data_IF_003384592556
#
_entry.id   IF_003384592556
#
_cell.length_a   1.000
_cell.length_b   1.000
_cell.length_c   1.000
_cell.angle_alpha   90.00
_cell.angle_beta   90.00
_cell.angle_gamma   90.00
#
_symmetry.space_group_name_H-M   'P 1'
#
loop_
_entity.id
_entity.type
_entity.pdbx_description
1 polymer ?
#
# COMPACT_ATOMS: atom_id res chain seq x y z
N UNK A 1 -0.59 -14.70 -17.19
CA UNK A 1 -1.53 -15.67 -17.66
C UNK A 1 -2.86 -15.44 -16.95
N UNK A 2 -3.21 -14.66 -16.00
CA UNK A 2 -3.94 -14.17 -15.39
C UNK A 2 -4.78 -13.12 -16.29
N UNK A 3 -3.88 -12.02 -16.74
CA UNK A 3 -5.13 -11.08 -17.40
C UNK A 3 -5.72 -11.68 -18.83
N UNK A 4 -5.27 -12.72 -19.27
CA UNK A 4 -5.72 -13.27 -21.00
C UNK A 4 -7.42 -13.89 -20.28
N UNK A 5 -7.39 -14.50 -19.38
CA UNK A 5 -8.66 -15.24 -18.96
C UNK A 5 -10.19 -13.74 -18.24
N UNK A 6 -9.97 -12.67 -17.30
CA UNK A 6 -9.98 -12.01 -17.60
C UNK A 6 -10.97 -10.98 -18.79
N UNK A 7 -9.75 -11.38 -19.64
CA UNK A 7 -10.28 -10.93 -20.81
C UNK A 7 -11.08 -11.32 -21.40
N UNK A 8 -11.41 -12.74 -21.44
CA UNK A 8 -12.05 -13.72 -22.20
C UNK A 8 -13.75 -13.65 -21.70
N UNK A 9 -13.90 -13.29 -20.08
CA UNK A 9 -14.71 -13.23 -19.58
C UNK A 9 -15.64 -12.09 -19.69
N UNK A 10 -15.29 -10.54 -19.90
CA UNK A 10 -15.56 -9.78 -20.15
C UNK A 10 -16.14 -9.25 -21.75
N UNK A 11 -16.11 -10.32 -22.66
CA UNK A 11 -16.41 -9.77 -23.60
C UNK A 11 -17.99 -9.62 -24.32
N UNK A 12 -18.47 -10.23 -23.55
CA UNK A 12 -20.15 -10.40 -23.49
C UNK A 12 -20.50 -9.86 -22.39
N UNK A 13 -20.05 -8.92 -21.92
CA UNK A 13 -20.59 -8.27 -20.22
C UNK A 13 -21.19 -6.82 -20.99
N UNK A 14 -22.26 -6.84 -20.36
CA UNK A 14 -23.13 -5.51 -20.74
C UNK A 14 -23.97 -4.72 -19.37
N UNK A 15 -23.17 -3.43 -19.21
CA UNK A 15 -23.86 -2.80 -18.22
C UNK A 15 -24.86 -2.12 -18.61
N UNK A 16 -26.17 -1.96 -18.42
CA UNK A 16 -27.40 -1.52 -18.26
C UNK A 16 -27.78 -1.10 -19.99
N UNK A 17 -27.53 -2.33 -20.58
CA UNK A 17 -27.33 -2.24 -22.22
C UNK A 17 -26.36 -1.62 -23.06
N UNK A 18 -25.13 -1.02 -22.34
CA UNK A 18 -24.13 -0.47 -22.58
C UNK A 18 -23.33 -1.71 -23.14
N UNK A 19 -22.59 -1.72 -24.08
CA UNK A 19 -21.16 -2.19 -24.73
C UNK A 19 -20.16 -1.96 -23.78
N UNK A 20 -19.38 -2.67 -22.95
CA UNK A 20 -18.03 -2.45 -22.44
C UNK A 20 -16.94 -2.37 -22.99
N UNK A 21 -16.52 -1.42 -23.53
CA UNK A 21 -15.01 -1.18 -23.95
C UNK A 21 -13.85 -1.35 -23.25
N UNK A 22 -13.20 -2.72 -23.84
CA UNK A 22 -11.93 -3.17 -22.78
C UNK A 22 -10.58 -2.73 -23.31
N UNK A 23 -10.38 -2.23 -22.45
CA UNK A 23 -8.53 -1.76 -22.96
C UNK A 23 -7.67 -3.08 -21.72
N UNK A 24 -6.48 -4.06 -22.07
CA UNK A 24 -5.33 -4.33 -21.78
C UNK A 24 -4.18 -3.64 -21.66
N UNK A 25 -3.28 -3.47 -20.71
CA UNK A 25 -1.87 -3.24 -20.76
C UNK A 25 -1.95 -3.57 -19.26
N UNK A 26 -0.25 -3.39 -19.37
CA UNK A 26 0.59 -3.47 -17.89
C UNK A 26 0.55 -1.85 -17.16
N UNK A 27 1.24 -2.03 -16.33
CA UNK A 27 1.35 -0.32 -15.82
C UNK A 27 2.78 0.49 -16.62
N UNK A 28 3.79 -0.56 -17.19
CA UNK A 28 4.68 -0.26 -17.58
C UNK A 28 4.34 0.29 -19.08
N UNK A 29 3.29 -0.31 -19.37
CA UNK A 29 2.83 0.68 -20.54
C UNK A 29 1.79 1.64 -20.67
N UNK A 30 1.74 2.27 -19.08
CA UNK A 30 0.87 3.00 -19.45
C UNK A 30 1.48 4.40 -18.99
N UNK A 31 0.53 5.95 -18.94
CA UNK A 31 1.34 7.00 -18.53
C UNK A 31 -0.35 7.56 -18.07
N UNK A 32 -0.34 8.98 -17.99
CA UNK A 32 -2.11 9.81 -17.12
C UNK A 32 -1.07 10.90 -16.63
N UNK A 33 -2.83 11.76 -17.46
CA UNK A 33 -2.58 13.30 -16.60
C UNK A 33 -3.74 13.47 -16.06
N UNK A 34 -4.04 13.80 -14.70
CA UNK A 34 -5.02 13.49 -14.06
C UNK A 34 -5.62 15.47 -13.58
N UNK A 35 -6.68 16.15 -13.77
CA UNK A 35 -6.72 17.39 -13.78
C UNK A 35 -8.52 17.46 -12.59
N UNK A 36 -8.59 18.11 -12.08
CA UNK A 36 -9.23 18.51 -10.96
C UNK A 36 -10.55 18.75 -11.60
N UNK A 37 -11.31 19.56 -12.96
CA UNK A 37 -12.43 19.57 -13.50
C UNK A 37 -12.26 18.20 -14.57
N UNK A 38 -11.62 17.89 -14.98
CA UNK A 38 -11.81 17.22 -16.45
C UNK A 38 -11.25 15.61 -16.16
N UNK A 39 -11.00 15.39 -14.65
CA UNK A 39 -10.66 14.13 -14.62
C UNK A 39 -9.35 13.65 -15.15
N UNK A 40 -9.36 12.24 -14.88
CA UNK A 40 -7.88 11.25 -15.32
C UNK A 40 -8.32 10.96 -17.34
N UNK A 41 -7.01 10.78 -17.90
CA UNK A 41 -6.78 10.55 -18.94
C UNK A 41 -5.38 9.76 -19.02
N UNK A 42 -5.36 8.84 -19.51
CA UNK A 42 -4.63 7.50 -19.50
C UNK A 42 -4.11 7.38 -21.38
N UNK A 43 -3.00 7.39 -20.99
CA UNK A 43 -2.41 7.28 -22.51
C UNK A 43 -1.72 5.50 -22.34
N UNK A 44 -2.27 5.03 -23.11
CA UNK A 44 -1.17 3.63 -23.66
C UNK A 44 -0.51 3.66 -24.74
N UNK A 45 0.82 2.88 -24.87
CA UNK A 45 1.65 2.61 -25.61
C UNK A 45 1.63 1.15 -25.55
N UNK A 46 1.83 0.62 -27.25
CA UNK A 46 1.20 -0.26 -27.42
C UNK A 46 2.55 -0.43 -28.97
N UNK A 47 3.33 -1.34 -28.74
CA UNK A 47 4.36 -1.43 -30.04
C UNK A 47 3.55 -2.21 -31.09
N UNK A 48 3.61 -1.99 -32.42
CA UNK A 48 2.90 -2.34 -33.61
C UNK A 48 3.84 -2.44 -34.60
N UNK A 49 4.39 -3.62 -34.89
CA UNK A 49 5.39 -3.65 -36.54
C UNK A 49 6.41 -2.93 -36.42
N UNK A 50 7.10 -2.52 -34.88
CA UNK A 50 8.40 -2.03 -34.57
C UNK A 50 8.04 -0.33 -34.32
N UNK A 51 6.65 -0.06 -34.69
CA UNK A 51 6.34 1.77 -34.37
C UNK A 51 5.11 1.93 -32.72
N UNK A 52 5.88 2.61 -32.26
CA UNK A 52 5.56 3.05 -31.31
C UNK A 52 3.95 3.71 -31.06
N UNK A 53 3.25 3.29 -30.78
CA UNK A 53 1.64 4.01 -31.29
C UNK A 53 0.76 4.14 -29.73
N UNK A 54 0.53 5.49 -29.34
CA UNK A 54 0.00 6.10 -28.28
C UNK A 54 -1.32 6.13 -28.68
N UNK A 55 -2.23 5.51 -27.66
CA UNK A 55 -3.74 5.67 -27.42
C UNK A 55 -4.36 6.48 -26.40
N UNK A 56 -4.77 7.67 -26.88
CA UNK A 56 -5.01 8.19 -25.10
C UNK A 56 -6.48 7.85 -24.89
N UNK A 57 -7.58 7.70 -23.99
CA UNK A 57 -8.64 7.41 -23.44
C UNK A 57 -9.05 7.79 -22.10
N UNK A 58 -10.08 8.42 -21.83
CA UNK A 58 -10.91 8.46 -20.37
C UNK A 58 -11.10 6.79 -19.67
N UNK A 59 -10.82 6.26 -18.51
CA UNK A 59 -11.43 5.20 -18.19
C UNK A 59 -12.62 6.26 -17.41
N UNK A 60 -13.39 5.02 -17.49
CA UNK A 60 -14.88 4.94 -16.53
C UNK A 60 -14.17 4.04 -15.14
N UNK A 61 -13.70 3.04 -15.67
CA UNK A 61 -13.29 2.26 -14.23
C UNK A 61 -12.01 1.54 -14.34
N UNK A 62 -11.53 1.11 -13.39
CA UNK A 62 -9.91 0.38 -13.46
C UNK A 62 -10.59 -0.86 -12.81
N UNK A 63 -9.46 -2.20 -12.83
CA UNK A 63 -9.47 -3.25 -12.44
C UNK A 63 -8.13 -3.36 -11.83
N UNK A 64 -7.32 -3.28 -11.56
CA UNK A 64 -6.21 -3.55 -11.32
C UNK A 64 -5.62 -5.16 -10.86
N UNK A 65 -4.46 -5.54 -11.64
CA UNK A 65 -4.31 -7.18 -11.31
C UNK A 65 -3.22 -7.32 -11.13
N UNK A 66 -2.20 -6.06 -11.05
CA UNK A 66 -0.77 -6.18 -11.11
C UNK A 66 -0.32 -5.55 -9.85
N UNK A 67 1.00 -5.92 -9.51
CA UNK A 67 1.57 -5.29 -8.10
C UNK A 67 1.61 -3.46 -8.54
N UNK A 68 1.15 -2.86 -7.41
CA UNK A 68 1.82 -1.40 -8.04
C UNK A 68 3.17 -0.72 -7.65
N UNK A 69 3.40 -1.77 -6.90
CA UNK A 69 5.16 -1.79 -6.38
C UNK A 69 6.18 -2.99 -5.51
N UNK A 70 7.44 -2.79 -6.56
CA UNK A 70 8.33 -3.71 -6.26
C UNK A 70 9.74 -2.88 -5.97
N UNK A 71 10.31 -3.47 -5.12
CA UNK A 71 11.69 -2.93 -5.04
C UNK A 71 12.73 -3.39 -5.98
N UNK A 72 11.97 -4.03 -6.85
CA UNK A 72 12.87 -4.25 -8.59
C UNK A 72 13.06 -2.89 -9.50
N UNK A 73 14.43 -2.59 -9.90
CA UNK A 73 14.55 -1.43 -10.65
C UNK A 73 12.70 -1.30 -11.43
N UNK A 74 12.62 -0.35 -11.68
CA UNK A 74 11.52 0.39 -12.82
C UNK A 74 9.88 -0.80 -12.28
N UNK A 75 9.64 -0.99 -11.19
CA UNK A 75 8.77 -1.64 -11.08
C UNK A 75 7.83 -0.65 -9.45
N UNK A 76 7.82 0.70 -10.16
CA UNK A 76 7.31 1.52 -8.76
C UNK A 76 6.55 2.41 -9.77
N UNK A 77 5.08 1.33 -9.71
CA UNK A 77 4.09 2.30 -10.72
C UNK A 77 2.61 3.22 -9.38
N UNK A 78 3.73 3.70 -8.17
CA UNK A 78 2.71 4.44 -7.21
C UNK A 78 2.49 5.49 -7.75
N UNK A 79 3.10 5.84 -8.90
CA UNK A 79 2.61 7.33 -9.48
C UNK A 79 1.16 7.28 -9.99
N UNK A 80 1.21 6.48 -10.66
CA UNK A 80 -0.29 6.09 -11.25
C UNK A 80 -1.45 5.87 -10.76
N UNK A 81 -0.80 5.15 -9.83
CA UNK A 81 -2.04 4.72 -8.61
C UNK A 81 -2.90 6.03 -7.82
N UNK A 82 -1.14 6.72 -7.81
CA UNK A 82 -2.12 8.07 -7.25
C UNK A 82 -2.80 9.05 -8.28
N UNK A 83 -2.10 9.22 -9.65
CA UNK A 83 -2.83 9.76 -10.84
C UNK A 83 -3.97 9.30 -11.13
N UNK A 84 -4.85 7.90 -11.03
CA UNK A 84 -5.69 7.72 -11.38
C UNK A 84 -6.54 7.70 -10.05
N UNK A 85 -6.21 7.78 -8.48
CA UNK A 85 -6.90 8.11 -7.57
C UNK A 85 -7.76 9.49 -7.36
N UNK A 86 -6.33 10.45 -8.02
CA UNK A 86 -6.62 11.90 -8.39
C UNK A 86 -7.57 12.39 -9.36
N UNK A 87 -7.74 11.81 -10.07
CA UNK A 87 -8.74 11.94 -11.46
C UNK A 87 -10.03 11.18 -11.06
N UNK A 88 -10.39 10.81 -9.80
CA UNK A 88 -11.44 10.37 -9.19
C UNK A 88 -12.11 8.79 -10.27
N UNK A 89 -11.06 8.11 -10.76
CA UNK A 89 -11.25 7.03 -11.37
C UNK A 89 -11.61 5.94 -10.26
N UNK A 90 -12.59 5.35 -10.81
CA UNK A 90 -13.44 4.30 -9.37
C UNK A 90 -12.65 2.86 -9.71
N UNK A 91 -12.14 2.05 -8.94
CA UNK A 91 -11.48 1.12 -9.04
C UNK A 91 -11.76 0.04 -7.92
N UNK A 92 -11.34 -1.41 -8.86
CA UNK A 92 -11.55 -2.54 -7.89
C UNK A 92 -10.11 -2.75 -7.88
N UNK A 93 -9.29 -3.35 -6.94
CA UNK A 93 -9.73 -3.01 -5.34
C UNK A 93 -9.51 -1.76 -5.22
N UNK A 94 -9.95 -1.03 -4.23
CA UNK A 94 -9.75 0.77 -4.36
C UNK A 94 -8.73 0.96 -4.51
N UNK A 95 -8.43 2.00 -4.93
CA UNK A 95 -6.47 2.59 -5.62
C UNK A 95 -6.24 3.33 -4.19
N UNK A 96 -7.06 3.51 -2.88
CA UNK A 96 -6.71 3.84 -1.64
C UNK A 96 -5.90 2.28 -0.90
N UNK A 97 -6.73 1.22 -0.82
CA UNK A 97 -6.21 -0.09 -0.92
C UNK A 97 -4.81 -0.04 -1.45
N UNK A 98 -5.00 -0.16 -2.85
CA UNK A 98 -3.57 -0.76 -3.45
C UNK A 98 -2.84 0.15 -2.86
N UNK A 99 -2.79 1.58 -2.59
CA UNK A 99 -1.79 2.43 -2.35
C UNK A 99 -1.10 1.67 -1.14
N UNK A 100 -1.96 1.67 -0.28
CA UNK A 100 -1.51 1.02 1.54
C UNK A 100 -1.13 -0.53 1.07
N UNK A 101 -1.07 -0.94 0.12
CA UNK A 101 -0.70 -2.42 0.01
C UNK A 101 0.82 -1.98 -0.71
N UNK A 102 1.38 -1.12 -1.00
CA UNK A 102 2.88 -1.10 -1.55
C UNK A 102 3.72 -1.25 -0.13
N UNK A 103 3.46 -1.36 1.23
CA UNK A 103 4.04 -1.48 1.71
C UNK A 103 4.00 -2.88 2.93
N UNK A 104 4.57 -4.26 2.38
CA UNK A 104 4.48 -5.06 3.43
C UNK A 104 4.12 -4.81 5.18
N UNK A 105 5.18 -4.15 5.81
CA UNK A 105 5.07 -3.59 6.79
C UNK A 105 3.71 -2.87 7.51
N UNK A 106 3.30 -1.95 6.47
CA UNK A 106 2.31 -0.93 6.90
C UNK A 106 0.99 -2.21 6.59
N UNK A 107 0.94 -2.97 5.98
CA UNK A 107 -0.09 -4.04 5.71
C UNK A 107 -0.23 -5.04 6.86
N UNK A 108 0.68 -5.30 7.58
CA UNK A 108 1.28 -5.99 8.42
C UNK A 108 0.57 -5.63 10.23
N UNK A 109 1.04 -4.05 10.08
CA UNK A 109 0.89 -3.38 10.70
C UNK A 109 -0.63 -3.25 11.77
N UNK A 110 -1.56 -3.17 10.59
CA UNK A 110 -3.08 -3.78 10.62
C UNK A 110 -3.40 -5.14 10.94
N UNK A 111 -3.08 -6.13 10.74
CA UNK A 111 -2.71 -7.22 11.23
C UNK A 111 -2.48 -7.53 12.80
N UNK A 112 -1.58 -6.79 13.52
CA UNK A 112 -1.29 -6.62 14.62
C UNK A 112 -2.65 -5.88 15.40
N UNK A 113 -3.16 -5.07 14.77
CA UNK A 113 -4.36 -4.64 15.79
C UNK A 113 -5.20 -5.85 15.62
N UNK A 114 -5.48 -6.41 14.90
CA UNK A 114 -6.56 -7.48 14.86
C UNK A 114 -5.68 -8.75 16.01
N UNK A 115 -4.95 -8.63 15.89
CA UNK A 115 -4.25 -9.47 16.65
C UNK A 115 -4.46 -9.63 18.53
N UNK A 116 -4.48 -7.65 18.58
CA UNK A 116 -4.76 -7.42 19.93
C UNK A 116 -6.11 -7.73 20.06
N UNK A 117 -6.81 -7.07 18.72
CA UNK A 117 -8.33 -6.59 19.35
C UNK A 117 -9.24 -8.45 19.45
N UNK A 118 -8.81 -9.73 19.14
CA UNK A 118 -9.24 -10.65 18.24
C UNK A 118 -8.60 -11.57 19.89
N UNK A 119 -7.70 -11.13 19.65
CA UNK A 119 -6.63 -12.35 20.67
C UNK A 119 -6.28 -13.40 19.51
N UNK A 120 -5.31 -14.39 20.79
CA UNK A 120 -4.31 -15.27 19.74
C UNK A 120 -5.17 -16.44 19.70
N UNK A 121 -6.10 -16.94 19.98
CA UNK A 121 -6.97 -17.96 19.58
C UNK A 121 -7.81 -17.78 18.47
N UNK A 122 -8.44 -16.68 18.25
CA UNK A 122 -9.43 -16.55 17.11
C UNK A 122 -8.16 -15.99 15.83
N UNK A 123 -7.50 -15.22 16.15
CA UNK A 123 -6.24 -14.69 15.04
C UNK A 123 -5.13 -15.14 15.03
N UNK A 124 -3.99 -16.08 15.33
CA UNK A 124 -3.53 -16.46 15.41
C UNK A 124 -2.19 -15.61 14.24
N UNK A 125 -1.81 -14.52 14.89
CA UNK A 125 -0.89 -13.66 14.05
C UNK A 125 0.81 -14.05 14.42
N UNK A 126 1.78 -14.56 13.12
CA UNK A 126 3.34 -14.98 13.15
C UNK A 126 3.96 -13.78 14.38
N UNK A 127 4.74 -13.79 14.93
CA UNK A 127 5.35 -13.29 15.51
C UNK A 127 6.66 -12.63 14.69
N UNK A 128 6.70 -11.82 14.37
CA UNK A 128 7.94 -10.62 13.75
C UNK A 128 8.13 -9.58 13.72
N UNK A 129 9.59 -9.38 13.80
CA UNK A 129 10.13 -7.85 14.25
C UNK A 129 10.19 -6.97 13.03
N UNK A 130 9.75 -5.56 13.12
CA UNK A 130 10.37 -4.83 11.96
C UNK A 130 11.23 -3.64 12.50
N UNK A 131 12.09 -3.73 11.87
CA UNK A 131 13.37 -2.73 11.60
C UNK A 131 13.29 -1.64 10.18
N UNK A 132 13.47 -0.57 10.63
CA UNK A 132 13.58 0.66 9.73
C UNK A 132 14.78 0.67 9.19
N UNK A 133 15.58 0.41 9.43
CA UNK A 133 16.58 -0.19 8.54
C UNK A 133 17.61 -1.16 9.56
N UNK A 134 18.89 -1.41 8.97
CA UNK A 134 20.03 -1.97 9.12
C UNK A 134 20.90 -2.03 10.36
N UNK A 135 20.49 -0.98 11.16
CA UNK A 135 21.65 -0.90 11.85
C UNK A 135 20.72 -1.09 13.11
N UNK A 136 19.89 -1.28 13.44
CA UNK A 136 18.91 -1.31 14.63
C UNK A 136 18.48 -2.96 14.46
N UNK A 137 19.56 -3.63 13.78
CA UNK A 137 19.56 -5.53 13.58
C UNK A 137 20.66 -5.92 14.51
N UNK A 138 21.28 -4.95 14.51
CA UNK A 138 22.72 -5.59 15.42
C UNK A 138 22.62 -5.10 16.89
N UNK A 139 21.57 -4.85 17.55
CA UNK A 139 21.52 -4.01 18.87
C UNK A 139 21.86 -4.70 20.05
N UNK A 140 22.12 -5.84 19.56
CA UNK A 140 22.86 -7.08 20.77
C UNK A 140 24.05 -6.26 21.14
N UNK A 141 24.82 -5.82 20.59
CA UNK A 141 25.86 -5.30 21.38
C UNK A 141 26.24 -3.99 21.17
N UNK A 142 26.21 -3.16 21.93
CA UNK A 142 26.83 -1.94 22.56
C UNK A 142 26.80 -1.12 21.51
N UNK A 143 25.62 0.50 22.68
CA UNK A 143 25.43 2.15 22.09
C UNK A 143 26.42 2.90 21.90
N UNK A 144 26.85 3.09 21.09
CA UNK A 144 27.54 4.52 21.58
C UNK A 144 26.90 6.06 20.84
N UNK A 145 26.55 7.31 21.54
CA UNK A 145 26.28 8.47 21.44
C UNK A 145 26.64 8.83 19.94
N UNK A 146 26.13 10.19 18.93
CA UNK A 146 24.85 10.59 19.08
C UNK A 146 25.15 11.77 18.43
N UNK A 147 24.05 11.49 17.21
CA UNK A 147 24.65 12.95 16.28
C UNK A 147 23.41 13.38 16.42
N UNK A 148 23.25 15.34 16.51
CA UNK A 148 22.20 16.00 16.70
C UNK A 148 21.70 15.76 15.18
N UNK A 149 20.74 15.48 15.40
CA UNK A 149 19.79 15.58 13.94
C UNK A 149 18.54 16.21 14.42
N UNK A 150 17.97 17.17 13.71
CA UNK A 150 16.77 18.31 13.78
C UNK A 150 15.44 17.18 13.57
N UNK A 151 14.98 17.63 15.73
CA UNK A 151 13.87 16.68 15.82
C UNK A 151 12.61 17.36 14.90
N UNK A 152 12.01 16.37 14.67
CA UNK A 152 10.77 16.90 13.89
C UNK A 152 9.73 15.67 14.22
N UNK A 153 10.09 15.00 14.67
CA UNK A 153 8.76 14.13 15.66
C UNK A 153 8.68 14.05 16.96
N UNK A 154 7.23 14.46 17.09
CA UNK A 154 7.14 14.53 18.90
C UNK A 154 6.41 12.85 19.05
N UNK A 155 7.33 12.31 20.16
CA UNK A 155 6.81 11.11 20.81
C UNK A 155 6.46 10.89 22.25
N UNK A 156 5.33 10.59 22.66
CA UNK A 156 4.81 10.86 23.95
C UNK A 156 4.82 9.13 24.18
N UNK A 157 5.58 9.28 25.70
CA UNK A 157 5.65 7.91 26.48
C UNK A 157 4.85 7.93 27.34
N UNK A 158 4.14 7.10 28.30
CA UNK A 158 3.14 6.81 28.92
C UNK A 158 4.25 7.51 30.36
N UNK A 159 3.46 8.08 31.32
CA UNK A 159 4.79 8.30 32.53
C UNK A 159 4.27 6.11 32.99
N UNK A 160 5.87 5.82 33.15
CA UNK A 160 5.88 4.93 34.32
C UNK A 160 5.10 4.58 35.54
N UNK A 161 4.23 4.49 35.61
CA UNK A 161 3.57 4.08 37.12
C UNK A 161 4.45 3.03 37.84
N UNK A 162 5.41 4.27 38.94
CA UNK A 162 5.98 3.20 40.16
C UNK A 162 5.24 2.24 40.73
N UNK A 163 5.08 0.90 40.54
CA UNK A 163 4.80 0.32 41.30
C UNK A 163 5.62 0.12 42.63
N UNK A 164 5.52 1.55 44.03
CA UNK A 164 5.98 0.92 44.76
C UNK A 164 5.07 0.45 45.54
N UNK A 165 5.45 -0.55 45.71
CA UNK A 165 4.67 -1.79 46.69
C UNK A 165 4.50 -0.81 48.01
N UNK A 166 3.47 -0.37 48.55
CA UNK A 166 3.59 0.04 50.03
C UNK A 166 3.74 -1.18 51.20
N UNK A 167 5.09 -1.30 51.40
CA UNK A 167 5.60 -2.06 52.43
C UNK A 167 4.90 -1.63 54.11
N UNK A 168 3.68 -2.52 54.01
CA UNK A 168 3.18 -2.43 55.84
C UNK A 168 4.33 -2.80 56.22
N UNK A 169 4.95 -1.78 57.23
CA UNK A 169 5.74 -2.37 58.45
C UNK A 169 5.11 -2.44 59.08
N UNK A 170 4.16 -3.76 59.84
CA UNK A 170 3.58 -4.15 61.34
C UNK A 170 4.75 -3.62 62.14
N UNK A 171 4.30 -2.49 63.30
CA UNK A 171 5.12 -2.04 64.55
C UNK A 171 4.88 -3.24 65.08
N UNK A 172 6.14 -3.37 66.11
CA UNK A 172 5.31 -4.73 67.04
C UNK A 172 5.36 -4.14 68.64
N UNK A 173 4.38 -4.12 69.17
CA UNK A 173 3.99 -3.48 70.66
C UNK A 173 3.06 -4.82 70.81
#
# INVERSE_FOLDING_TARGET
MMMTRVGRSLRASRVAHAAVARRLAEFSELNLASYVNSGCTVDMQANRGGTKVVRSFKPDFVLVRQHAYSMTPGEDFRNLVIGLHYGAVPSVNSLFSIYNFCSKPWVFSHMIKLYHTLGPEKFPLNEQTFFPNHTQMQEGKNQTHGSLRRRSALVLERPHLNDQNPTFQHSPE
#
